data_IF_377769468483
#
_entry.id   IF_377769468483
#
_cell.length_a   1.000
_cell.length_b   1.000
_cell.length_c   1.000
_cell.angle_alpha   90.00
_cell.angle_beta   90.00
_cell.angle_gamma   90.00
#
_symmetry.space_group_name_H-M   'P 1'
#
loop_
_entity.id
_entity.type
_entity.pdbx_description
1 polymer ?
#
# COMPACT_ATOMS: atom_id res chain seq x y z
N UNK A 1 -1.79 6.24 -7.84
CA UNK A 1 -2.46 6.73 -7.20
C UNK A 1 -3.22 8.03 -7.73
N UNK A 2 -4.32 8.17 -7.13
CA UNK A 2 -4.90 9.68 -7.69
C UNK A 2 -5.29 10.48 -6.24
N UNK A 3 -5.55 11.80 -6.51
CA UNK A 3 -6.22 13.05 -5.93
C UNK A 3 -7.37 12.48 -5.61
N UNK A 4 -8.09 12.27 -3.78
CA UNK A 4 -9.28 12.41 -4.45
C UNK A 4 -9.85 14.22 -4.19
N UNK A 5 -10.95 14.16 -4.84
CA UNK A 5 -12.00 15.81 -4.77
C UNK A 5 -11.96 16.29 -3.48
N UNK A 6 -12.82 15.28 -2.85
CA UNK A 6 -12.99 15.36 -0.97
C UNK A 6 -11.96 14.85 -0.09
N UNK A 7 -11.46 15.72 0.60
CA UNK A 7 -11.13 15.12 2.11
C UNK A 7 -11.73 14.11 2.29
N UNK A 8 -11.16 12.84 3.11
CA UNK A 8 -12.12 11.63 4.02
C UNK A 8 -12.19 12.78 5.15
N UNK A 9 -13.37 12.38 6.34
CA UNK A 9 -13.90 12.82 7.10
C UNK A 9 -12.23 12.73 8.33
N UNK A 10 -11.09 11.48 7.93
CA UNK A 10 -9.64 11.61 8.93
C UNK A 10 -8.85 12.81 7.74
N UNK A 11 -9.20 13.44 6.57
CA UNK A 11 -8.40 14.04 6.23
C UNK A 11 -7.54 14.02 4.90
N UNK A 12 -7.53 12.84 5.09
CA UNK A 12 -6.85 11.65 4.05
C UNK A 12 -7.61 12.32 2.42
N UNK A 13 -6.03 12.32 1.83
CA UNK A 13 -6.80 12.90 0.12
C UNK A 13 -5.97 11.58 -0.64
N UNK A 14 -5.78 10.39 -0.38
CA UNK A 14 -4.99 9.47 -1.63
C UNK A 14 -5.63 8.40 -0.43
N UNK A 15 -6.47 7.19 -1.82
CA UNK A 15 -6.37 5.79 -1.03
C UNK A 15 -5.04 4.97 -1.86
N UNK A 16 -4.55 4.04 -0.71
CA UNK A 16 -3.93 3.08 -1.50
C UNK A 16 -4.57 1.72 -1.27
N UNK A 17 -4.47 1.01 -2.49
CA UNK A 17 -5.40 -0.43 -2.12
C UNK A 17 -4.40 -1.29 -2.90
N UNK A 18 -4.45 -2.70 -1.60
CA UNK A 18 -3.50 -3.62 -1.87
C UNK A 18 -4.71 -4.58 -2.29
N UNK A 19 -4.37 -5.80 -3.14
CA UNK A 19 -5.02 -6.56 -3.89
C UNK A 19 -4.23 -7.68 -3.75
N UNK A 20 -4.76 -8.95 -3.15
CA UNK A 20 -3.98 -10.54 -3.33
C UNK A 20 -4.65 -10.92 -4.51
N UNK A 21 -3.49 -11.18 -5.91
CA UNK A 21 -3.83 -12.09 -7.39
C UNK A 21 -4.49 -12.91 -7.12
N UNK A 22 -4.21 -14.00 -6.12
CA UNK A 22 -5.33 -15.24 -5.84
C UNK A 22 -6.28 -15.23 -5.05
N UNK A 23 -7.05 -14.94 -4.17
CA UNK A 23 -7.36 -14.43 -3.59
C UNK A 23 -9.04 -13.47 -3.64
N UNK A 24 -8.64 -12.92 -4.13
CA UNK A 24 -8.42 -11.26 -4.51
C UNK A 24 -9.16 -10.67 -3.22
N UNK A 25 -8.97 -11.06 -1.91
CA UNK A 25 -8.22 -10.20 -0.87
C UNK A 25 -7.58 -8.64 -1.21
N UNK A 26 -8.60 -7.93 -0.43
CA UNK A 26 -8.30 -6.06 -0.59
C UNK A 26 -8.28 -5.48 0.58
N UNK A 27 -7.24 -4.87 0.94
CA UNK A 27 -6.84 -4.09 1.90
C UNK A 27 -6.53 -2.54 1.71
N UNK A 28 -7.25 -1.69 2.17
CA UNK A 28 -7.69 -0.42 2.06
C UNK A 28 -6.51 0.78 2.67
N UNK A 29 -6.42 1.50 2.96
CA UNK A 29 -5.62 2.68 3.15
C UNK A 29 -5.70 4.23 3.02
N UNK A 30 -6.20 4.77 3.55
CA UNK A 30 -6.39 6.06 3.84
C UNK A 30 -5.24 7.09 3.73
N UNK A 31 -4.47 7.43 3.07
CA UNK A 31 -3.35 8.61 3.32
C UNK A 31 -3.62 9.87 2.95
N UNK A 32 -2.64 10.64 3.89
CA UNK A 32 -2.63 12.31 3.62
C UNK A 32 -1.80 12.72 3.04
N UNK A 33 -0.66 11.90 2.78
CA UNK A 33 0.17 12.09 1.69
C UNK A 33 0.66 10.42 0.75
N UNK A 34 1.23 10.87 -0.02
CA UNK A 34 1.59 9.75 -1.01
C UNK A 34 3.28 9.03 -0.50
N UNK A 35 3.86 9.91 0.38
CA UNK A 35 4.94 9.35 1.04
C UNK A 35 4.67 8.63 2.18
N UNK A 36 3.36 8.00 2.50
CA UNK A 36 3.11 7.34 3.82
C UNK A 36 3.04 5.76 3.04
N UNK A 37 3.20 5.87 1.73
CA UNK A 37 3.07 4.31 0.96
C UNK A 37 4.08 3.63 1.43
N UNK A 38 4.82 3.53 1.65
CA UNK A 38 6.26 2.76 2.32
C UNK A 38 5.52 2.13 3.89
N UNK A 39 5.32 2.90 4.49
CA UNK A 39 5.19 2.44 5.83
C UNK A 39 3.70 1.52 5.93
N UNK A 40 2.79 2.28 4.71
CA UNK A 40 1.60 1.49 5.11
C UNK A 40 2.09 0.14 4.34
N UNK A 41 3.05 -0.23 3.36
CA UNK A 41 3.38 -1.74 2.91
C UNK A 41 4.16 -2.34 3.70
N UNK A 42 4.52 -1.76 4.63
CA UNK A 42 5.50 -2.76 5.83
C UNK A 42 4.28 -3.24 6.70
N UNK A 43 3.37 -2.17 6.92
CA UNK A 43 2.16 -2.91 8.38
C UNK A 43 1.73 -4.07 7.27
N UNK A 44 1.40 -3.29 5.80
CA UNK A 44 0.38 -4.66 5.19
C UNK A 44 1.31 -5.63 5.20
N UNK A 45 2.63 -5.99 4.75
CA UNK A 45 3.54 -7.36 4.95
C UNK A 45 3.47 -7.77 6.27
N UNK A 46 3.75 -7.21 7.36
CA UNK A 46 3.52 -7.77 8.92
C UNK A 46 2.30 -8.18 9.35
N UNK A 47 1.49 -7.77 8.68
CA UNK A 47 -0.48 -8.27 8.70
C UNK A 47 -0.44 -9.54 7.93
N UNK A 48 -0.08 -9.31 6.76
CA UNK A 48 -0.06 -10.68 5.61
C UNK A 48 0.68 -11.80 6.31
N UNK A 49 1.83 -11.41 6.08
CA UNK A 49 2.52 -12.51 7.24
C UNK A 49 1.93 -13.24 8.21
N UNK A 50 1.38 -12.73 9.46
CA UNK A 50 1.07 -13.04 10.76
C UNK A 50 -0.52 -13.57 10.69
N UNK A 51 -1.06 -13.19 9.97
CA UNK A 51 -2.49 -13.44 9.71
C UNK A 51 -2.78 -14.83 8.91
N UNK A 52 -2.17 -15.03 7.37
CA UNK A 52 -1.57 -16.48 6.56
C UNK A 52 -0.55 -17.06 6.67
N UNK A 53 0.50 -16.82 7.54
CA UNK A 53 1.97 -17.19 7.84
C UNK A 53 2.59 -17.50 6.56
N UNK A 54 2.74 -16.99 5.89
CA UNK A 54 3.46 -16.52 4.20
C UNK A 54 3.46 -15.44 4.11
N UNK A 55 4.74 -15.43 3.37
CA UNK A 55 5.68 -14.03 3.19
C UNK A 55 4.87 -13.77 1.17
N UNK A 56 4.82 -12.47 0.37
CA UNK A 56 4.46 -11.46 -0.07
C UNK A 56 5.49 -12.37 -1.17
N UNK A 57 5.75 -12.65 -2.11
CA UNK A 57 6.79 -12.81 -3.41
C UNK A 57 6.58 -11.81 -4.09
N UNK A 58 5.86 -11.13 -4.87
CA UNK A 58 5.58 -9.69 -5.77
C UNK A 58 5.01 -8.95 -5.27
N UNK A 59 5.19 -7.37 -5.54
CA UNK A 59 4.96 -6.58 -5.68
C UNK A 59 4.35 -6.17 -7.12
N UNK A 60 3.36 -6.02 -7.71
CA UNK A 60 3.06 -5.50 -8.70
C UNK A 60 2.55 -3.72 -8.57
N UNK A 61 3.18 -3.10 -9.28
CA UNK A 61 2.38 -1.83 -9.36
C UNK A 61 2.48 -0.87 -10.54
N UNK A 62 2.03 0.12 -10.99
CA UNK A 62 2.17 1.15 -12.31
C UNK A 62 3.10 1.98 -12.14
N UNK A 63 4.28 1.50 -11.46
CA UNK A 63 5.60 2.23 -11.20
C UNK A 63 5.62 3.52 -11.02
N UNK A 64 4.28 4.03 -10.41
CA UNK A 64 4.39 5.67 -9.40
C UNK A 64 5.48 5.70 -8.82
N UNK A 65 5.85 7.07 -8.42
CA UNK A 65 6.95 7.32 -7.80
C UNK A 65 6.72 6.82 -6.21
N UNK A 66 5.54 7.03 -6.14
CA UNK A 66 5.32 6.41 -4.75
C UNK A 66 6.08 4.58 -4.85
N UNK A 67 5.95 4.40 -5.42
CA UNK A 67 6.33 2.69 -5.24
C UNK A 67 7.78 2.38 -5.93
N UNK A 68 8.27 3.31 -6.86
CA UNK A 68 10.03 3.38 -7.32
C UNK A 68 10.48 4.56 -6.82
N UNK A 69 10.93 4.04 -5.51
CA UNK A 69 12.06 4.89 -4.70
C UNK A 69 12.77 3.74 -3.67
N UNK A 70 14.04 4.68 -2.99
CA UNK A 70 14.48 4.13 -2.00
C UNK A 70 14.26 3.52 -0.70
N UNK A 71 13.04 4.27 -0.20
CA UNK A 71 12.46 3.75 0.75
C UNK A 71 12.00 1.96 0.11
N UNK A 72 11.12 1.90 -1.10
CA UNK A 72 10.34 0.84 -1.65
C UNK A 72 11.49 -0.44 -1.64
N UNK A 73 12.68 0.36 -2.09
CA UNK A 73 13.78 -0.63 -2.57
C UNK A 73 14.52 -1.19 -1.27
N UNK A 74 14.24 -0.70 0.08
CA UNK A 74 14.39 -1.32 1.07
C UNK A 74 13.62 -2.61 1.71
N UNK A 75 12.42 -2.61 1.22
CA UNK A 75 11.77 -3.39 1.51
C UNK A 75 11.25 -4.32 0.82
N UNK A 76 11.46 -4.42 -0.52
CA UNK A 76 11.18 -5.07 -1.66
C UNK A 76 12.69 -5.68 -1.85
#
# INVERSE_FOLDING_TARGET
MGLMKTRSKGGARYVLVFVDDYSRYVVVYFLKKKSEVANKFKTYLTMYENQWGERIKCLRSDNGTEFVNKSMDKIC
#
